data_IF_976769281984
#
_entry.id   IF_976769281984
#
_cell.length_a   1.000
_cell.length_b   1.000
_cell.length_c   1.000
_cell.angle_alpha   90.00
_cell.angle_beta   90.00
_cell.angle_gamma   90.00
#
_symmetry.space_group_name_H-M   'P 1'
#
loop_
_entity.id
_entity.type
_entity.pdbx_description
1 polymer ?
#
# COMPACT_ATOMS: atom_id res chain seq x y z
N UNK A 1 -24.19 -30.88 38.56
CA UNK A 1 -24.76 -30.72 36.94
C UNK A 1 -25.44 -29.00 37.14
N UNK A 2 -24.23 -28.28 36.07
CA UNK A 2 -24.73 -27.48 34.57
C UNK A 2 -23.30 -27.19 34.43
N UNK A 3 -23.04 -27.18 33.26
CA UNK A 3 -21.93 -26.93 32.33
C UNK A 3 -22.61 -25.48 31.89
N UNK A 4 -22.50 -24.58 32.19
CA UNK A 4 -23.09 -23.38 31.10
C UNK A 4 -21.48 -22.89 29.91
N UNK A 5 -21.39 -23.66 28.85
CA UNK A 5 -20.28 -23.10 27.75
C UNK A 5 -20.89 -22.18 27.42
N UNK A 6 -19.96 -21.35 27.94
CA UNK A 6 -19.99 -20.33 27.10
C UNK A 6 -19.92 -19.93 24.81
N UNK A 7 -20.99 -19.59 24.51
CA UNK A 7 -21.08 -19.93 23.15
C UNK A 7 -20.20 -18.89 23.07
N UNK A 8 -18.83 -19.21 22.00
CA UNK A 8 -18.02 -17.82 21.36
C UNK A 8 -19.08 -17.89 20.08
N UNK A 9 -19.41 -16.89 20.12
CA UNK A 9 -19.97 -16.33 18.89
C UNK A 9 -19.57 -16.09 17.94
N UNK A 10 -18.80 -16.91 17.29
CA UNK A 10 -18.01 -17.07 16.22
C UNK A 10 -19.35 -16.46 14.29
N UNK A 11 -18.69 -15.08 14.68
CA UNK A 11 -19.64 -14.31 13.25
C UNK A 11 -18.67 -14.25 12.37
N UNK A 12 -19.31 -14.87 11.46
CA UNK A 12 -18.71 -14.71 10.15
C UNK A 12 -18.63 -13.25 10.02
N UNK A 13 -17.67 -12.78 9.27
CA UNK A 13 -17.43 -11.38 8.75
C UNK A 13 -17.91 -11.09 7.40
N UNK A 14 -19.49 -11.38 6.75
CA UNK A 14 -19.58 -10.56 5.63
C UNK A 14 -19.01 -9.64 4.82
N UNK A 15 -19.08 -9.73 3.59
CA UNK A 15 -18.75 -8.67 3.09
C UNK A 15 -19.27 -8.31 1.74
N UNK A 16 -20.48 -7.90 2.33
CA UNK A 16 -22.03 -8.09 1.07
C UNK A 16 -22.55 -9.19 1.62
N UNK A 17 -23.02 -9.78 0.21
CA UNK A 17 -23.21 -11.08 0.09
C UNK A 17 -22.71 -12.55 0.20
N UNK A 18 -21.07 -12.49 0.74
CA UNK A 18 -20.39 -13.21 0.80
C UNK A 18 -19.32 -13.13 1.93
N UNK A 19 -18.59 -14.64 2.50
CA UNK A 19 -16.99 -13.97 3.32
C UNK A 19 -16.42 -15.01 3.05
N UNK A 20 -15.34 -15.29 3.87
CA UNK A 20 -14.37 -16.16 4.45
C UNK A 20 -14.25 -16.78 5.48
N UNK A 21 -14.13 -18.21 5.45
CA UNK A 21 -14.03 -19.25 6.32
C UNK A 21 -15.66 -19.21 7.00
N UNK A 22 -16.65 -19.76 5.57
CA UNK A 22 -17.83 -20.03 5.76
C UNK A 22 -18.26 -20.94 5.36
N UNK A 23 -19.12 -21.82 5.44
CA UNK A 23 -19.30 -22.58 4.02
C UNK A 23 -21.09 -22.76 4.65
N UNK A 24 -22.21 -23.40 3.26
CA UNK A 24 -23.16 -24.10 3.55
C UNK A 24 -23.23 -25.75 3.50
N UNK A 25 -22.92 -26.42 4.46
CA UNK A 25 -23.04 -27.47 4.20
C UNK A 25 -24.79 -28.47 3.47
N UNK A 26 -23.83 -29.29 2.54
CA UNK A 26 -24.90 -30.07 1.43
C UNK A 26 -25.85 -28.95 0.79
N UNK A 27 -26.76 -29.32 -0.42
CA UNK A 27 -27.94 -28.93 -1.13
C UNK A 27 -27.05 -28.52 -2.77
N UNK A 28 -25.62 -29.22 -3.01
CA UNK A 28 -24.85 -29.23 -3.96
C UNK A 28 -25.51 -29.32 -5.35
N UNK A 29 -25.50 -28.79 -6.50
CA UNK A 29 -26.01 -28.97 -7.99
C UNK A 29 -25.09 -29.47 -8.76
N UNK A 30 -24.09 -28.87 -9.14
CA UNK A 30 -22.80 -29.29 -9.85
C UNK A 30 -21.91 -28.44 -8.97
N UNK A 31 -20.36 -28.84 -9.64
CA UNK A 31 -19.14 -28.44 -8.95
C UNK A 31 -18.60 -27.74 -10.30
N UNK A 32 -17.66 -26.73 -10.37
CA UNK A 32 -17.23 -25.72 -11.19
C UNK A 32 -15.15 -25.38 -10.61
N UNK A 33 -14.75 -26.25 -11.70
CA UNK A 33 -13.16 -25.53 -11.45
C UNK A 33 -13.56 -24.17 -11.70
N UNK A 34 -12.66 -23.32 -11.03
CA UNK A 34 -12.58 -21.39 -10.91
C UNK A 34 -11.63 -21.36 -9.51
N UNK A 35 -11.94 -19.76 -9.85
CA UNK A 35 -11.04 -18.76 -8.48
C UNK A 35 -12.26 -18.85 -7.58
N UNK A 36 -11.97 -18.09 -6.24
CA UNK A 36 -13.39 -18.43 -5.13
C UNK A 36 -14.04 -17.33 -5.91
N UNK A 37 -13.49 -16.05 -6.48
CA UNK A 37 -13.89 -14.58 -7.05
C UNK A 37 -15.00 -14.94 -8.42
N UNK A 38 -14.52 -15.99 -9.14
CA UNK A 38 -16.18 -16.53 -10.00
C UNK A 38 -17.06 -16.85 -9.79
N UNK A 39 -16.82 -17.83 -8.51
CA UNK A 39 -17.92 -18.99 -7.94
C UNK A 39 -19.33 -17.85 -7.43
N UNK A 40 -19.31 -16.65 -7.12
CA UNK A 40 -20.71 -15.75 -7.01
C UNK A 40 -21.53 -15.77 -8.90
N UNK A 41 -20.44 -15.53 -9.62
CA UNK A 41 -20.75 -15.23 -11.30
C UNK A 41 -21.66 -16.42 -11.41
N UNK A 42 -20.84 -17.34 -11.51
CA UNK A 42 -20.86 -18.64 -11.85
C UNK A 42 -22.53 -19.44 -11.10
N UNK A 43 -22.22 -19.06 -9.79
CA UNK A 43 -24.29 -19.30 -9.37
C UNK A 43 -24.94 -18.59 -10.08
N UNK A 44 -24.56 -17.35 -10.24
CA UNK A 44 -25.55 -16.19 -10.47
C UNK A 44 -25.85 -16.71 -12.25
N UNK A 45 -25.44 -17.40 -12.58
CA UNK A 45 -25.42 -17.58 -14.30
C UNK A 45 -25.94 -19.18 -13.87
N UNK A 46 -26.01 -20.11 -13.03
CA UNK A 46 -26.47 -21.14 -13.12
C UNK A 46 -27.73 -21.61 -12.29
N UNK A 47 -29.09 -21.41 -13.37
CA UNK A 47 -30.33 -21.83 -12.83
C UNK A 47 -30.76 -22.51 -11.74
N UNK A 48 -31.40 -22.07 -10.82
CA UNK A 48 -31.63 -22.84 -9.78
C UNK A 48 -30.15 -22.33 -8.60
N UNK A 49 -29.18 -22.20 -9.27
CA UNK A 49 -28.11 -21.32 -7.92
C UNK A 49 -28.97 -20.82 -7.03
N UNK A 50 -28.47 -20.64 -5.83
CA UNK A 50 -29.11 -19.78 -4.72
C UNK A 50 -28.43 -19.12 -3.78
N UNK A 51 -26.96 -20.14 -3.59
CA UNK A 51 -26.01 -19.61 -3.05
C UNK A 51 -24.66 -20.82 -3.38
N UNK A 52 -23.41 -20.26 -2.74
CA UNK A 52 -22.72 -21.04 -3.19
C UNK A 52 -20.99 -21.45 -2.16
N UNK A 53 -20.56 -22.08 -2.33
CA UNK A 53 -18.83 -22.49 -0.89
C UNK A 53 -17.86 -22.69 -2.21
N UNK A 54 -17.00 -22.10 -1.70
CA UNK A 54 -15.67 -21.87 -3.17
C UNK A 54 -14.75 -22.89 -1.94
N UNK A 55 -14.00 -24.29 -2.40
CA UNK A 55 -12.87 -24.77 -1.51
C UNK A 55 -11.53 -24.81 -2.80
N UNK A 56 -10.44 -24.80 -2.02
CA UNK A 56 -9.20 -25.31 -2.28
C UNK A 56 -9.21 -26.19 -2.84
N UNK A 57 -10.13 -27.13 -3.15
CA UNK A 57 -9.76 -28.79 -3.57
C UNK A 57 -9.90 -28.73 -5.00
N UNK A 58 -8.92 -29.26 -5.87
CA UNK A 58 -7.93 -29.69 -6.84
C UNK A 58 -7.73 -28.38 -7.85
N UNK A 59 -7.23 -27.70 -6.90
CA UNK A 59 -7.03 -25.86 -7.55
C UNK A 59 -7.68 -25.39 -7.36
N UNK A 60 -9.11 -25.37 -6.80
CA UNK A 60 -10.24 -23.86 -6.87
C UNK A 60 -11.40 -25.13 -7.29
N UNK A 61 -12.52 -25.30 -6.44
CA UNK A 61 -13.92 -25.77 -7.21
C UNK A 61 -14.91 -25.10 -6.22
N UNK A 62 -15.89 -24.57 -7.10
CA UNK A 62 -17.14 -23.98 -6.53
C UNK A 62 -18.24 -25.03 -6.60
N UNK A 63 -18.64 -25.62 -5.28
CA UNK A 63 -19.90 -25.89 -5.01
C UNK A 63 -21.20 -24.92 -5.08
N UNK A 64 -21.50 -24.79 -6.01
CA UNK A 64 -23.11 -24.47 -6.34
C UNK A 64 -24.44 -25.08 -5.89
N UNK A 65 -24.99 -24.17 -5.33
CA UNK A 65 -25.86 -25.22 -4.43
C UNK A 65 -27.75 -24.34 -4.69
N UNK A 66 -28.10 -24.79 -4.44
CA UNK A 66 -29.87 -24.68 -4.36
C UNK A 66 -30.54 -24.53 -2.96
N UNK A 67 -31.76 -23.91 -2.78
CA UNK A 67 -32.43 -23.92 -1.80
C UNK A 67 -32.62 -22.41 -0.84
N UNK A 68 -33.67 -22.06 -0.09
CA UNK A 68 -33.58 -20.98 0.48
C UNK A 68 -32.62 -20.55 1.75
N UNK A 69 -31.78 -20.33 1.41
CA UNK A 69 -30.65 -20.09 2.62
C UNK A 69 -30.30 -18.61 3.41
N UNK A 70 -30.28 -17.92 4.42
CA UNK A 70 -29.88 -16.46 4.43
C UNK A 70 -28.51 -16.83 5.59
N UNK A 71 -27.89 -15.87 5.28
CA UNK A 71 -26.71 -15.95 6.19
C UNK A 71 -26.29 -16.15 7.43
N UNK A 72 -27.17 -16.20 8.30
CA UNK A 72 -27.62 -17.01 9.83
C UNK A 72 -27.61 -18.52 9.81
N UNK A 73 -27.28 -18.80 8.35
CA UNK A 73 -27.57 -20.54 8.35
C UNK A 73 -25.88 -20.87 7.35
N UNK A 74 -25.34 -20.05 7.82
CA UNK A 74 -23.51 -20.48 7.30
C UNK A 74 -22.53 -20.67 8.59
N UNK A 75 -22.04 -21.80 8.28
CA UNK A 75 -20.92 -21.98 9.61
C UNK A 75 -19.84 -22.35 9.48
N UNK A 76 -19.24 -21.34 10.53
CA UNK A 76 -17.89 -20.99 10.10
C UNK A 76 -16.79 -21.86 10.18
N UNK A 77 -15.83 -22.07 9.50
CA UNK A 77 -14.93 -22.85 9.28
C UNK A 77 -13.24 -22.46 9.49
N UNK A 78 -12.67 -23.40 10.01
CA UNK A 78 -11.16 -23.55 10.67
C UNK A 78 -10.29 -22.56 9.28
N UNK A 79 -10.66 -23.10 7.83
CA UNK A 79 -9.69 -22.76 6.57
C UNK A 79 -10.22 -21.35 6.36
N UNK A 80 -9.20 -20.41 6.26
CA UNK A 80 -9.62 -19.15 6.08
C UNK A 80 -9.28 -18.49 4.28
N UNK A 81 -9.30 -19.98 3.59
CA UNK A 81 -9.64 -19.29 2.05
C UNK A 81 -10.57 -20.00 1.62
N UNK A 82 -11.43 -20.34 2.42
CA UNK A 82 -12.85 -20.71 2.11
C UNK A 82 -13.59 -19.92 1.69
N UNK A 83 -14.64 -20.07 0.98
CA UNK A 83 -15.56 -18.77 0.44
C UNK A 83 -17.08 -18.89 0.45
N UNK A 84 -18.10 -18.87 1.04
CA UNK A 84 -19.22 -18.89 0.85
C UNK A 84 -20.25 -17.63 0.78
N UNK A 85 -20.97 -17.63 -0.23
CA UNK A 85 -21.91 -16.61 -0.94
C UNK A 85 -23.16 -16.96 -1.19
N UNK A 86 -24.32 -16.06 -1.12
CA UNK A 86 -25.93 -15.92 -1.30
C UNK A 86 -25.67 -14.82 -2.60
N UNK A 87 -26.79 -15.61 -3.39
CA UNK A 87 -27.15 -15.01 -4.81
C UNK A 87 -28.08 -14.08 -4.61
N UNK A 88 -28.30 -12.57 -3.92
CA UNK A 88 -29.48 -11.84 -3.86
C UNK A 88 -30.26 -11.48 -5.22
N UNK A 89 -31.62 -12.04 -5.56
CA UNK A 89 -32.36 -11.99 -6.36
C UNK A 89 -31.86 -10.17 -7.74
N UNK A 90 -31.84 -10.13 -8.42
CA UNK A 90 -31.72 -9.42 -9.97
C UNK A 90 -32.29 -8.09 -9.48
N UNK A 91 -31.12 -7.24 -9.49
CA UNK A 91 -31.89 -5.49 -10.30
C UNK A 91 -31.11 -5.83 -11.74
N UNK A 92 -32.14 -5.29 -13.21
CA UNK A 92 -32.21 -5.46 -14.23
C UNK A 92 -31.06 -4.53 -14.78
N UNK A 93 -30.46 -4.57 -16.33
CA UNK A 93 -29.82 -4.03 -16.85
C UNK A 93 -30.73 -2.16 -17.37
N UNK A 94 -30.01 -1.30 -16.92
CA UNK A 94 -30.39 0.25 -17.69
C UNK A 94 -29.99 0.18 -19.23
N UNK A 95 -30.57 0.86 -20.05
CA UNK A 95 -29.98 1.68 -21.31
C UNK A 95 -29.05 2.75 -21.56
N UNK A 96 -28.90 3.50 -22.23
CA UNK A 96 -28.06 4.42 -22.14
C UNK A 96 -28.73 6.14 -22.21
N UNK A 97 -27.77 6.70 -21.38
CA UNK A 97 -27.82 8.18 -21.36
C UNK A 97 -28.51 9.32 -22.39
N UNK A 98 -29.59 9.63 -22.16
CA UNK A 98 -29.91 11.34 -22.52
C UNK A 98 -30.01 12.62 -21.82
N UNK A 99 -28.87 13.90 -22.32
CA UNK A 99 -28.82 14.98 -21.89
C UNK A 99 -29.63 15.75 -21.46
N UNK A 100 -29.53 16.99 -20.58
CA UNK A 100 -29.48 17.99 -20.56
C UNK A 100 -29.52 18.00 -19.03
N UNK A 101 -28.78 19.57 -18.41
CA UNK A 101 -29.21 20.74 -18.04
C UNK A 101 -28.64 20.90 -16.00
N UNK A 102 -27.99 22.14 -16.06
CA UNK A 102 -27.10 22.93 -15.28
C UNK A 102 -26.90 22.43 -14.45
N UNK A 103 -26.32 22.44 -13.15
CA UNK A 103 -26.15 22.49 -11.22
C UNK A 103 -25.52 23.68 -11.29
N UNK A 104 -26.44 24.64 -10.24
CA UNK A 104 -25.78 25.74 -9.85
C UNK A 104 -24.64 25.71 -8.84
N UNK A 105 -24.09 26.71 -9.16
CA UNK A 105 -22.37 26.50 -7.51
C UNK A 105 -23.22 26.33 -6.29
N UNK A 106 -22.67 25.09 -5.71
CA UNK A 106 -22.88 25.84 -4.31
C UNK A 106 -21.36 25.38 -3.06
N UNK A 107 -21.38 25.88 -2.78
CA UNK A 107 -20.14 25.78 -1.19
C UNK A 107 -20.05 24.73 -0.78
N UNK A 108 -18.82 24.76 -0.14
CA UNK A 108 -18.26 23.31 0.86
C UNK A 108 -18.99 22.56 1.39
N UNK A 109 -18.18 21.10 1.31
CA UNK A 109 -18.80 20.19 1.62
C UNK A 109 -19.42 19.60 3.09
N UNK A 110 -20.99 20.08 3.14
CA UNK A 110 -21.04 19.38 4.27
C UNK A 110 -20.70 17.58 4.38
N UNK A 111 -20.58 17.13 5.30
CA UNK A 111 -20.23 15.72 5.74
C UNK A 111 -22.02 15.13 5.54
N UNK A 112 -21.64 13.68 5.10
CA UNK A 112 -23.14 12.91 4.96
C UNK A 112 -23.42 12.27 6.32
N UNK A 113 -24.34 12.65 6.83
CA UNK A 113 -24.75 12.17 8.27
C UNK A 113 -25.85 10.72 7.83
N UNK A 114 -25.26 9.64 8.63
CA UNK A 114 -26.42 8.47 8.53
C UNK A 114 -25.91 8.03 9.69
N UNK A 115 -27.69 7.25 10.29
CA UNK A 115 -27.47 6.78 11.80
C UNK A 115 -26.40 7.19 12.80
N UNK A 116 -26.02 8.37 13.07
CA UNK A 116 -25.67 9.11 14.32
C UNK A 116 -24.57 8.89 15.14
N UNK A 117 -23.70 7.55 14.01
CA UNK A 117 -22.39 7.26 14.26
C UNK A 117 -20.56 7.99 13.38
N UNK A 118 -20.37 8.53 13.87
CA UNK A 118 -19.24 9.56 13.32
C UNK A 118 -18.30 8.48 12.58
N UNK A 119 -18.63 8.38 11.31
CA UNK A 119 -17.39 7.42 10.59
C UNK A 119 -16.26 7.79 10.99
N UNK A 120 -14.98 7.39 11.77
CA UNK A 120 -13.62 8.35 11.88
C UNK A 120 -13.20 8.31 10.46
N UNK A 121 -12.86 9.36 9.69
CA UNK A 121 -12.03 9.85 9.28
C UNK A 121 -10.75 9.36 9.51
N UNK A 122 -9.86 8.67 9.44
CA UNK A 122 -8.92 8.08 9.80
C UNK A 122 -8.21 9.53 9.45
N UNK A 123 -7.76 10.24 10.45
CA UNK A 123 -7.25 11.63 10.02
C UNK A 123 -5.81 11.00 10.68
N UNK A 124 -4.88 10.87 9.49
CA UNK A 124 -3.27 10.67 9.10
C UNK A 124 -3.37 12.24 9.69
N UNK A 125 -2.96 12.34 11.38
CA UNK A 125 -2.40 13.28 11.91
C UNK A 125 -0.68 13.49 11.49
N UNK A 126 -0.21 14.81 11.43
CA UNK A 126 1.51 14.86 11.60
C UNK A 126 2.28 14.18 12.57
N UNK A 127 3.09 13.44 12.47
CA UNK A 127 3.69 12.58 14.12
C UNK A 127 4.08 13.65 14.62
N UNK A 128 3.56 13.93 15.86
CA UNK A 128 3.96 14.65 17.29
C UNK A 128 5.69 14.62 17.31
N UNK A 129 6.18 15.41 17.48
CA UNK A 129 7.37 15.30 18.02
C UNK A 129 7.21 16.00 18.92
N UNK A 130 7.98 14.40 19.59
CA UNK A 130 8.43 14.25 21.65
C UNK A 130 9.98 14.55 21.53
N UNK A 131 10.37 15.73 22.05
CA UNK A 131 11.53 15.68 22.52
C UNK A 131 12.08 15.07 24.27
N UNK A 132 13.22 14.18 24.14
CA UNK A 132 13.66 13.79 25.28
C UNK A 132 15.13 14.81 25.48
N UNK A 133 15.64 15.51 26.60
CA UNK A 133 16.42 15.84 26.62
C UNK A 133 17.84 15.29 26.58
N UNK A 134 18.67 15.12 25.94
CA UNK A 134 20.28 14.58 26.30
C UNK A 134 20.83 14.39 27.67
N UNK A 135 20.34 15.06 28.02
CA UNK A 135 20.77 14.69 29.54
C UNK A 135 19.80 14.43 30.87
N UNK A 136 18.54 14.00 30.25
CA UNK A 136 17.90 13.17 30.91
C UNK A 136 17.94 11.80 31.48
N UNK A 137 18.41 11.17 32.25
CA UNK A 137 18.77 9.52 32.59
C UNK A 137 17.77 8.83 32.26
N UNK A 138 16.74 9.66 32.06
CA UNK A 138 14.92 8.95 31.74
C UNK A 138 14.08 10.11 31.53
N UNK A 139 13.18 9.81 30.38
CA UNK A 139 12.06 10.84 30.00
C UNK A 139 10.69 10.00 29.91
N UNK A 140 9.66 10.76 30.41
CA UNK A 140 8.32 10.18 29.91
C UNK A 140 7.43 10.82 29.97
N UNK A 141 6.88 10.90 28.52
CA UNK A 141 5.47 11.87 28.22
C UNK A 141 4.56 10.95 27.73
N UNK A 142 3.13 11.65 27.74
CA UNK A 142 2.14 10.73 27.45
C UNK A 142 1.21 11.19 26.10
N UNK A 143 1.15 10.21 25.62
CA UNK A 143 0.50 10.69 23.57
C UNK A 143 -1.07 10.88 23.89
N UNK A 144 -1.26 11.77 23.44
CA UNK A 144 -2.84 12.10 23.60
C UNK A 144 -3.93 11.09 23.08
N UNK A 145 -3.39 10.47 22.34
CA UNK A 145 -4.61 9.59 20.69
C UNK A 145 -4.26 8.01 20.98
N UNK A 146 -5.58 6.86 20.76
CA UNK A 146 -4.74 5.92 20.34
C UNK A 146 -5.21 5.58 18.72
N UNK A 147 -4.21 5.09 18.13
CA UNK A 147 -4.34 5.45 16.60
C UNK A 147 -2.72 5.08 16.10
N UNK A 148 -2.82 4.71 14.83
CA UNK A 148 -1.54 4.83 14.16
C UNK A 148 -0.42 5.59 14.56
N UNK A 149 0.85 5.30 15.10
CA UNK A 149 1.54 6.36 15.50
C UNK A 149 2.60 5.80 15.39
N UNK A 150 3.94 6.77 14.54
CA UNK A 150 5.02 6.79 14.52
C UNK A 150 6.18 7.29 15.44
N UNK A 151 6.66 6.77 16.24
CA UNK A 151 7.74 7.52 17.21
C UNK A 151 8.97 7.93 16.28
N UNK A 152 9.55 8.66 16.51
CA UNK A 152 11.01 9.42 15.97
C UNK A 152 12.05 9.65 16.63
N UNK A 153 13.17 8.99 16.22
CA UNK A 153 14.50 9.59 17.68
C UNK A 153 15.16 9.62 16.87
N UNK A 154 15.45 11.33 17.14
CA UNK A 154 16.99 11.95 16.12
C UNK A 154 17.88 11.92 17.32
N UNK A 155 19.03 11.15 17.31
CA UNK A 155 20.15 11.04 18.13
C UNK A 155 21.38 11.88 17.14
N UNK A 156 22.06 12.49 18.20
CA UNK A 156 23.01 13.29 17.92
C UNK A 156 24.16 12.55 17.74
N UNK A 157 24.40 11.78 18.71
CA UNK A 157 25.48 10.54 19.16
C UNK A 157 25.06 9.27 18.87
N UNK A 158 25.73 8.43 18.60
CA UNK A 158 25.06 6.78 18.75
C UNK A 158 25.21 6.08 19.91
N UNK A 159 24.15 6.59 20.66
CA UNK A 159 23.85 6.30 21.84
C UNK A 159 22.60 5.09 21.84
N UNK A 160 23.37 3.74 22.73
CA UNK A 160 21.96 3.16 22.87
C UNK A 160 21.09 3.39 23.44
N UNK A 161 19.77 2.85 23.58
CA UNK A 161 18.73 3.83 24.02
C UNK A 161 17.58 2.60 24.24
N UNK A 162 16.44 2.46 25.41
CA UNK A 162 15.53 1.59 25.48
C UNK A 162 14.02 2.51 25.33
N UNK A 163 13.37 2.22 24.62
CA UNK A 163 12.12 2.33 24.80
C UNK A 163 11.00 1.55 25.32
N UNK A 164 10.20 2.53 26.87
CA UNK A 164 9.25 1.94 26.80
C UNK A 164 7.23 2.40 26.59
N UNK A 165 7.04 1.71 26.00
CA UNK A 165 5.82 1.94 25.68
C UNK A 165 4.36 1.41 26.53
N UNK A 166 3.82 2.25 27.55
CA UNK A 166 2.72 1.41 28.10
C UNK A 166 1.38 2.02 28.18
N UNK A 167 0.46 1.00 28.50
CA UNK A 167 -1.30 2.15 28.44
C UNK A 167 -1.44 2.27 29.40
N UNK A 168 -0.38 2.64 30.58
CA UNK A 168 -0.85 3.16 31.78
C UNK A 168 -0.33 4.70 31.99
N UNK A 169 -0.79 5.53 32.56
CA UNK A 169 0.03 6.75 33.03
C UNK A 169 0.94 6.48 34.20
N UNK A 170 0.64 5.35 34.79
CA UNK A 170 1.28 5.50 35.99
C UNK A 170 3.34 4.19 34.78
N UNK A 171 3.85 5.40 35.19
CA UNK A 171 5.30 4.66 34.22
C UNK A 171 6.07 3.25 35.28
N UNK A 172 5.71 3.11 36.57
CA UNK A 172 6.07 1.99 37.12
C UNK A 172 5.60 0.03 36.73
N UNK A 173 4.21 0.62 36.53
CA UNK A 173 3.43 -0.16 35.76
C UNK A 173 3.66 -0.88 34.66
N UNK A 174 4.32 -2.25 34.13
CA UNK A 174 4.70 -2.78 33.47
C UNK A 174 3.55 -4.21 32.87
N UNK A 175 2.26 -3.95 33.05
CA UNK A 175 1.52 -4.69 32.91
C UNK A 175 0.93 -5.22 31.32
N UNK A 176 1.64 -3.97 30.54
CA UNK A 176 1.43 -4.03 29.18
C UNK A 176 2.56 -2.99 28.24
N UNK A 177 3.81 -3.66 27.90
CA UNK A 177 4.70 -2.67 27.13
C UNK A 177 5.10 -3.01 26.46
N UNK A 178 5.33 -2.41 25.18
CA UNK A 178 6.67 -2.22 24.23
C UNK A 178 7.84 -2.02 24.69
N UNK A 179 8.89 -2.84 24.46
CA UNK A 179 10.47 -2.64 24.65
C UNK A 179 11.07 -2.40 23.50
N UNK A 180 12.10 -1.60 23.05
CA UNK A 180 12.51 -1.53 22.15
C UNK A 180 13.95 -0.93 22.22
N UNK A 181 15.16 -1.72 22.33
CA UNK A 181 16.40 -1.39 22.56
C UNK A 181 17.34 -1.37 21.32
N UNK A 182 17.67 -0.69 21.00
CA UNK A 182 19.33 -0.35 20.13
C UNK A 182 20.87 0.05 20.65
N UNK A 183 21.33 -1.37 19.76
CA UNK A 183 22.78 -1.09 20.29
C UNK A 183 23.63 -1.22 18.95
N UNK A 184 24.84 -0.89 19.15
CA UNK A 184 25.64 -0.83 17.91
C UNK A 184 26.14 -2.73 17.23
N UNK A 185 25.61 -3.51 17.59
CA UNK A 185 25.38 -4.91 17.80
C UNK A 185 24.21 -5.65 17.29
N UNK A 186 22.99 -4.86 18.44
CA UNK A 186 21.82 -5.62 17.66
C UNK A 186 20.91 -4.51 17.84
N UNK A 187 19.48 -4.64 17.35
CA UNK A 187 17.85 -4.10 17.87
C UNK A 187 17.43 -4.88 18.09
N UNK A 188 16.56 -5.08 19.64
CA UNK A 188 15.73 -6.24 20.18
C UNK A 188 14.43 -5.37 21.11
N UNK A 189 13.12 -5.89 19.92
CA UNK A 189 11.88 -5.18 20.15
C UNK A 189 11.43 -7.27 21.13
N UNK A 190 10.85 -5.97 22.16
CA UNK A 190 10.24 -7.05 23.06
C UNK A 190 8.69 -7.00 23.92
N UNK A 191 7.64 -7.56 23.92
CA UNK A 191 6.54 -7.28 24.54
C UNK A 191 6.77 -7.87 26.08
N UNK A 192 6.17 -6.87 26.42
CA UNK A 192 6.25 -7.19 28.28
C UNK A 192 4.90 -7.49 28.44
N UNK A 193 4.36 -8.17 29.51
CA UNK A 193 3.41 -8.93 29.80
C UNK A 193 3.39 -9.03 31.79
N UNK A 194 2.99 -8.38 32.63
CA UNK A 194 2.87 -8.68 33.86
C UNK A 194 4.34 -8.77 34.13
N UNK A 195 5.13 -8.15 33.65
CA UNK A 195 6.62 -7.95 34.44
C UNK A 195 7.67 -9.32 33.68
N UNK A 196 6.89 -10.06 32.73
CA UNK A 196 7.68 -11.36 31.65
C UNK A 196 7.46 -10.77 30.59
N UNK A 197 8.90 -10.91 29.94
CA UNK A 197 9.48 -10.70 28.42
C UNK A 197 8.45 -12.09 27.67
N UNK A 198 7.62 -11.69 26.77
CA UNK A 198 7.10 -12.80 26.09
C UNK A 198 7.58 -12.98 24.48
N UNK A 199 7.43 -11.95 24.19
CA UNK A 199 7.60 -11.77 22.56
C UNK A 199 9.12 -11.02 22.19
N UNK A 200 9.60 -11.63 21.77
CA UNK A 200 11.21 -11.20 21.49
C UNK A 200 11.53 -11.26 20.01
N UNK A 201 12.05 -10.31 19.46
CA UNK A 201 12.24 -10.41 17.93
C UNK A 201 13.79 -10.24 17.61
N UNK A 202 14.55 -10.08 17.70
CA UNK A 202 16.49 -9.35 17.40
C UNK A 202 16.63 -9.75 15.98
N UNK A 203 17.11 -8.34 15.72
CA UNK A 203 17.82 -8.77 14.55
C UNK A 203 19.14 -7.78 14.61
N UNK A 204 20.23 -8.41 13.81
CA UNK A 204 21.40 -8.00 13.52
C UNK A 204 21.99 -7.18 12.40
N UNK A 205 21.05 -6.93 11.14
CA UNK A 205 20.49 -6.85 9.77
C UNK A 205 20.78 -5.38 10.13
N UNK A 206 22.19 -4.99 9.09
CA UNK A 206 23.12 -3.93 9.24
C UNK A 206 22.38 -2.69 9.19
N UNK A 207 20.96 -2.63 8.64
CA UNK A 207 20.19 -1.31 8.63
C UNK A 207 19.27 -0.71 9.69
N UNK A 208 19.91 -1.42 10.35
CA UNK A 208 18.92 -1.39 11.82
C UNK A 208 19.67 -1.06 13.33
N UNK A 209 20.90 -1.19 13.21
CA UNK A 209 22.00 -1.49 14.51
C UNK A 209 22.23 0.02 14.24
N UNK A 210 22.99 0.60 15.42
CA UNK A 210 23.34 2.09 15.52
C UNK A 210 24.81 1.94 14.40
N UNK A 211 25.61 3.24 13.80
CA UNK A 211 26.22 3.95 13.01
C UNK A 211 26.78 4.66 13.80
N UNK A 212 28.15 4.70 13.46
CA UNK A 212 29.31 6.20 13.49
C UNK A 212 28.61 7.57 13.19
N UNK A 213 27.43 8.12 13.73
CA UNK A 213 27.17 9.26 13.26
C UNK A 213 25.56 9.77 14.07
N UNK A 214 25.31 10.87 12.95
CA UNK A 214 24.18 11.23 13.72
C UNK A 214 22.77 10.29 13.34
N UNK A 215 22.16 9.72 14.14
CA UNK A 215 20.90 8.50 13.57
C UNK A 215 19.66 8.78 13.93
N UNK A 216 18.48 8.80 13.09
CA UNK A 216 17.56 9.03 13.15
C UNK A 216 17.04 7.08 13.39
N UNK A 217 16.06 6.87 14.18
CA UNK A 217 15.33 5.93 14.20
C UNK A 217 13.84 6.10 13.91
N UNK A 218 12.80 5.21 13.46
CA UNK A 218 11.41 5.14 14.11
C UNK A 218 10.78 3.86 14.40
N UNK A 219 9.75 4.24 15.17
CA UNK A 219 9.38 3.08 15.57
C UNK A 219 7.68 3.44 15.61
N UNK A 220 6.83 2.83 14.79
CA UNK A 220 5.59 3.04 14.23
C UNK A 220 4.72 1.57 14.53
N UNK A 221 3.64 2.02 15.37
CA UNK A 221 2.71 0.81 15.80
C UNK A 221 1.55 1.53 15.44
N UNK A 222 0.36 0.23 15.01
CA UNK A 222 -0.73 0.00 14.26
C UNK A 222 -1.30 -0.64 15.11
N UNK A 223 -1.96 0.11 16.30
CA UNK A 223 -3.32 -0.72 17.22
C UNK A 223 -4.26 -0.80 16.62
N UNK A 224 -4.86 -0.90 15.24
CA UNK A 224 -5.58 -1.83 14.43
C UNK A 224 -5.33 -3.25 13.80
N UNK A 225 -4.07 -2.88 13.25
CA UNK A 225 -3.48 -4.11 12.98
C UNK A 225 -2.55 -5.15 13.87
N UNK A 226 -2.52 -4.24 15.02
CA UNK A 226 -1.70 -5.35 16.34
C UNK A 226 -0.01 -5.16 15.48
N UNK A 227 0.44 -4.46 14.74
CA UNK A 227 1.40 -4.66 13.83
C UNK A 227 2.49 -3.25 14.64
N UNK A 228 4.05 -3.94 15.07
CA UNK A 228 4.84 -3.04 15.65
C UNK A 228 6.33 -2.89 14.36
N UNK A 229 6.22 -2.04 13.74
CA UNK A 229 7.74 -1.49 12.38
C UNK A 229 8.59 -0.72 13.49
N UNK A 230 9.61 -1.07 13.40
CA UNK A 230 11.12 -0.06 13.43
C UNK A 230 11.87 0.09 12.64
N UNK A 231 12.90 0.94 12.64
CA UNK A 231 13.72 0.79 11.22
C UNK A 231 14.65 2.20 11.70
N UNK A 232 15.53 2.19 11.06
CA UNK A 232 16.27 3.76 11.42
C UNK A 232 16.12 4.30 9.89
N UNK A 233 15.63 5.68 9.95
CA UNK A 233 15.53 6.64 9.97
C UNK A 233 16.38 7.30 8.91
N UNK A 234 16.26 8.48 7.63
CA UNK A 234 17.38 8.98 7.43
C UNK A 234 17.54 10.57 8.16
N UNK A 235 18.22 11.54 8.02
CA UNK A 235 18.35 12.78 9.02
C UNK A 235 17.77 13.70 8.43
N UNK A 236 17.17 14.67 9.37
CA UNK A 236 16.27 15.56 8.41
C UNK A 236 17.16 16.17 8.17
N UNK A 237 18.46 17.02 8.06
CA UNK A 237 19.07 17.41 7.29
C UNK A 237 19.54 18.27 6.08
N UNK A 238 18.48 17.57 5.12
CA UNK A 238 18.36 17.96 4.24
C UNK A 238 16.89 18.32 3.79
N UNK A 239 16.30 19.53 4.04
CA UNK A 239 15.24 19.91 4.10
C UNK A 239 14.61 20.56 2.66
N UNK A 240 15.50 21.00 1.65
CA UNK A 240 15.44 20.96 0.60
C UNK A 240 15.66 20.22 -0.86
N UNK A 241 15.47 19.03 -0.31
CA UNK A 241 15.54 17.54 -1.15
C UNK A 241 14.42 18.40 -2.07
N UNK A 242 13.36 18.29 -2.01
CA UNK A 242 12.44 18.53 -3.12
C UNK A 242 12.54 19.90 -4.34
N UNK A 243 13.31 21.03 -3.54
CA UNK A 243 13.28 21.74 -4.59
C UNK A 243 14.92 21.71 -5.14
N UNK A 244 15.79 20.55 -4.96
CA UNK A 244 17.31 20.32 -4.76
C UNK A 244 16.55 19.46 -6.56
N UNK A 245 15.77 18.28 -6.52
CA UNK A 245 15.30 17.40 -7.44
C UNK A 245 15.06 18.45 -8.11
N UNK A 246 13.86 19.42 -8.44
CA UNK A 246 13.48 20.29 -9.19
C UNK A 246 14.24 21.13 -10.24
N UNK A 247 15.32 21.69 -9.33
CA UNK A 247 16.54 21.77 -9.46
C UNK A 247 17.81 21.61 -10.78
N UNK A 248 17.72 20.19 -10.15
CA UNK A 248 18.69 19.08 -11.09
C UNK A 248 17.58 18.79 -12.35
N UNK A 249 16.51 18.96 -12.25
CA UNK A 249 15.47 18.60 -13.11
C UNK A 249 15.98 20.01 -14.54
N UNK A 250 15.62 21.34 -13.82
CA UNK A 250 15.64 22.37 -14.75
C UNK A 250 17.39 22.39 -15.56
N UNK A 251 18.29 22.21 -14.88
CA UNK A 251 19.80 22.58 -15.25
C UNK A 251 20.20 21.36 -15.44
N UNK A 252 20.76 22.14 -17.21
CA UNK A 252 21.23 21.01 -18.13
C UNK A 252 22.32 19.86 -17.82
N UNK A 253 23.18 20.74 -16.59
CA UNK A 253 24.25 20.14 -15.95
C UNK A 253 23.45 19.12 -14.67
N UNK A 254 22.72 19.43 -14.14
CA UNK A 254 21.89 18.26 -13.66
C UNK A 254 21.62 16.81 -13.56
N UNK A 255 22.11 15.97 -12.82
CA UNK A 255 22.01 14.17 -12.77
C UNK A 255 20.60 14.05 -13.38
N UNK A 256 19.46 14.57 -12.79
CA UNK A 256 18.08 14.31 -13.11
C UNK A 256 18.05 14.93 -15.03
N UNK A 257 18.15 15.90 -15.49
CA UNK A 257 18.10 16.33 -16.46
C UNK A 257 18.81 15.43 -17.19
N UNK A 258 19.59 15.44 -17.14
CA UNK A 258 20.86 14.39 -18.41
C UNK A 258 20.15 12.77 -18.03
N UNK A 259 19.81 12.14 -17.03
CA UNK A 259 19.42 11.15 -17.03
C UNK A 259 17.69 11.11 -17.72
N UNK A 260 17.07 12.27 -17.61
CA UNK A 260 16.28 12.07 -18.59
C UNK A 260 15.78 12.52 -20.09
N UNK A 261 17.14 12.48 -20.39
CA UNK A 261 17.19 13.28 -21.76
C UNK A 261 17.65 11.57 -22.39
N UNK A 262 18.94 11.15 -21.21
CA UNK A 262 18.67 9.77 -22.10
C UNK A 262 18.25 8.55 -22.03
N UNK A 263 16.81 8.52 -21.32
CA UNK A 263 15.87 7.95 -20.85
C UNK A 263 14.86 8.61 -22.22
N UNK A 264 15.15 9.22 -23.17
CA UNK A 264 14.07 9.79 -24.08
C UNK A 264 13.54 8.47 -25.19
N UNK A 265 14.30 7.98 -25.27
CA UNK A 265 14.33 6.55 -26.39
C UNK A 265 13.42 5.04 -25.60
N UNK A 266 13.10 5.38 -24.03
CA UNK A 266 13.28 3.77 -23.27
C UNK A 266 11.95 3.11 -23.72
N UNK A 267 10.96 4.02 -24.25
CA UNK A 267 9.40 3.49 -24.94
C UNK A 267 9.63 3.12 -26.03
N UNK A 268 10.08 2.90 -26.93
CA UNK A 268 10.05 2.77 -28.39
C UNK A 268 10.79 4.09 -29.49
N UNK A 269 10.00 4.76 -29.97
CA UNK A 269 9.99 6.48 -30.75
C UNK A 269 10.40 7.04 -29.53
N UNK A 270 11.52 7.41 -29.91
CA UNK A 270 12.38 8.96 -29.05
C UNK A 270 10.86 10.16 -28.77
N UNK A 271 10.67 10.36 -27.57
CA UNK A 271 9.91 11.21 -26.44
C UNK A 271 10.33 11.51 -25.71
N UNK A 272 10.79 12.95 -25.29
CA UNK A 272 11.35 13.52 -23.86
C UNK A 272 10.60 13.14 -22.92
N UNK A 273 9.10 13.32 -23.29
CA UNK A 273 8.24 13.41 -21.59
C UNK A 273 7.66 11.86 -21.52
N UNK A 274 7.49 10.94 -22.11
CA UNK A 274 7.65 10.04 -21.89
C UNK A 274 8.89 8.76 -21.51
N UNK A 275 9.02 9.96 -20.21
CA UNK A 275 10.57 9.48 -19.33
C UNK A 275 9.57 9.72 -17.63
N UNK A 276 10.39 8.72 -16.68
CA UNK A 276 10.34 9.33 -15.36
C UNK A 276 11.82 8.97 -14.84
N UNK A 277 11.90 9.42 -13.65
CA UNK A 277 12.71 8.72 -13.02
C UNK A 277 12.31 7.56 -11.67
N UNK A 278 13.56 6.59 -11.53
CA UNK A 278 12.68 5.47 -10.77
C UNK A 278 14.28 5.71 -9.74
N UNK A 279 14.28 5.90 -8.33
CA UNK A 279 15.05 5.68 -7.60
C UNK A 279 14.60 4.57 -6.32
N UNK A 280 15.18 3.94 -6.13
CA UNK A 280 14.96 2.64 -5.33
C UNK A 280 15.38 2.85 -3.91
N UNK A 281 14.03 2.64 -2.69
CA UNK A 281 14.83 2.31 -1.53
C UNK A 281 14.51 1.13 -0.86
N UNK A 282 15.80 0.99 -0.72
CA UNK A 282 16.17 -0.21 0.03
C UNK A 282 16.57 -1.60 -1.15
N UNK A 283 16.41 -2.79 -1.07
CA UNK A 283 16.91 -3.86 -1.47
C UNK A 283 16.01 -4.77 -2.04
N UNK A 284 16.61 -5.60 -3.10
CA UNK A 284 15.42 -6.33 -4.21
C UNK A 284 15.68 -7.30 -2.94
N UNK A 285 14.04 -8.09 -2.96
CA UNK A 285 13.92 -9.14 -2.36
C UNK A 285 13.52 -10.34 -3.01
N UNK A 286 13.11 -9.96 -4.24
CA UNK A 286 12.63 -11.65 -5.00
C UNK A 286 11.10 -11.40 -4.42
N UNK A 287 10.52 -10.19 -4.30
CA UNK A 287 8.68 -10.24 -3.87
C UNK A 287 8.66 -9.63 -4.82
N UNK A 288 8.80 -8.79 -5.58
CA UNK A 288 8.28 -7.88 -6.70
C UNK A 288 9.04 -8.10 -7.86
N UNK A 289 8.44 -7.31 -9.20
CA UNK A 289 9.03 -7.08 -10.53
C UNK A 289 9.95 -6.12 -10.45
N UNK A 290 11.48 -6.56 -9.41
CA UNK A 290 12.24 -5.21 -9.25
C UNK A 290 12.21 -5.30 -7.71
N UNK A 291 13.13 -4.48 -7.43
CA UNK A 291 12.77 -3.37 -6.17
C UNK A 291 11.64 -3.30 -5.20
N UNK A 292 11.25 -3.44 -4.30
CA UNK A 292 9.94 -3.57 -4.04
C UNK A 292 9.34 -2.04 -4.12
N UNK A 293 10.14 -1.07 -3.39
CA UNK A 293 10.16 0.30 -3.08
C UNK A 293 10.54 1.22 -4.03
N UNK A 294 10.09 2.19 -4.60
CA UNK A 294 10.64 2.81 -6.21
C UNK A 294 10.11 4.17 -5.53
N UNK A 295 10.86 5.15 -5.52
CA UNK A 295 10.29 7.21 -5.53
C UNK A 295 10.22 7.06 -6.95
N UNK A 296 9.31 7.50 -7.75
CA UNK A 296 8.86 8.03 -8.90
C UNK A 296 8.68 9.25 -9.08
N UNK A 297 10.01 10.06 -10.03
CA UNK A 297 10.02 11.49 -10.35
C UNK A 297 9.69 11.96 -11.38
N UNK A 298 8.58 12.76 -11.52
CA UNK A 298 7.85 13.21 -12.73
C UNK A 298 8.25 14.72 -13.01
N UNK A 299 8.86 14.79 -13.88
CA UNK A 299 8.70 16.50 -14.40
C UNK A 299 7.39 16.86 -15.33
N UNK A 300 7.60 18.02 -14.88
CA UNK A 300 6.13 18.88 -15.83
C UNK A 300 5.84 18.24 -17.23
N UNK A 301 4.77 17.62 -17.67
CA UNK A 301 4.49 16.71 -18.57
C UNK A 301 5.04 15.46 -18.91
N UNK A 302 5.60 14.93 -18.15
CA UNK A 302 5.95 13.98 -18.17
C UNK A 302 4.92 12.54 -17.67
N UNK A 303 5.29 11.53 -18.74
CA UNK A 303 4.41 10.47 -18.40
C UNK A 303 4.88 8.58 -18.50
N UNK A 304 4.13 7.71 -17.92
CA UNK A 304 4.20 6.77 -18.27
C UNK A 304 3.42 6.35 -19.55
N UNK A 305 4.00 4.77 -20.17
CA UNK A 305 3.00 4.48 -21.17
C UNK A 305 1.54 3.86 -20.68
N UNK A 306 0.44 3.07 -20.85
CA UNK A 306 -0.02 2.56 -20.56
C UNK A 306 0.41 0.80 -20.19
N UNK A 307 0.25 0.51 -19.00
CA UNK A 307 1.03 -1.12 -18.66
C UNK A 307 0.80 -1.68 -17.64
N UNK A 308 1.26 -2.65 -17.25
CA UNK A 308 0.36 -3.37 -16.46
C UNK A 308 1.77 -3.92 -15.38
N UNK A 309 1.20 -4.98 -14.14
CA UNK A 309 2.36 -4.73 -13.14
C UNK A 309 2.50 -6.52 -12.66
N UNK A 310 2.58 -7.67 -14.00
CA UNK A 310 2.67 -8.76 -13.70
C UNK A 310 1.86 -9.47 -12.51
N UNK A 311 0.44 -8.85 -12.22
CA UNK A 311 -0.32 -9.65 -11.27
C UNK A 311 0.06 -9.45 -9.85
N UNK A 312 0.48 -7.93 -9.84
CA UNK A 312 1.43 -7.67 -8.27
C UNK A 312 0.09 -6.97 -8.11
N UNK A 313 0.26 -6.93 -6.25
CA UNK A 313 -0.13 -5.95 -5.67
C UNK A 313 0.71 -4.86 -5.47
N UNK A 314 -0.22 -3.39 -5.62
CA UNK A 314 0.55 -2.28 -5.43
C UNK A 314 -0.24 -0.87 -4.77
N UNK A 315 0.88 -0.45 -4.51
CA UNK A 315 0.28 1.03 -3.32
C UNK A 315 1.12 2.49 -3.79
N UNK A 316 0.61 3.00 -4.57
CA UNK A 316 1.08 4.14 -5.18
C UNK A 316 0.26 5.64 -4.71
N UNK A 317 1.29 6.47 -3.21
CA UNK A 317 1.57 7.22 -2.24
C UNK A 317 2.32 8.72 -3.34
N UNK A 318 1.39 9.78 -3.19
CA UNK A 318 1.85 10.89 -3.63
C UNK A 318 2.76 11.69 -3.14
N UNK A 319 3.94 11.78 -2.78
CA UNK A 319 4.88 12.12 -1.59
C UNK A 319 5.10 14.43 -1.91
N UNK A 320 4.73 14.47 -3.19
CA UNK A 320 4.73 15.73 -3.47
C UNK A 320 4.48 16.18 -4.97
N UNK A 321 3.35 17.20 -5.20
CA UNK A 321 2.59 17.82 -6.21
C UNK A 321 1.53 16.75 -6.72
N UNK A 322 1.15 16.64 -7.75
CA UNK A 322 0.19 15.94 -7.99
C UNK A 322 0.49 14.92 -9.36
N UNK A 323 -0.26 13.67 -9.54
CA UNK A 323 -0.36 12.93 -10.56
C UNK A 323 -1.62 12.33 -10.61
N UNK A 324 -1.53 12.75 -12.40
CA UNK A 324 -2.98 12.28 -13.09
C UNK A 324 -2.62 10.80 -13.06
N UNK A 325 -4.01 9.72 -13.29
CA UNK A 325 -3.96 8.34 -13.18
C UNK A 325 -5.39 8.13 -14.63
N UNK A 326 -4.83 6.99 -15.27
CA UNK A 326 -5.83 6.96 -16.37
C UNK A 326 -6.00 5.25 -15.95
N UNK A 327 -7.31 4.71 -15.93
CA UNK A 327 -7.42 3.53 -15.41
C UNK A 327 -8.49 2.88 -16.76
N UNK A 328 -7.52 1.30 -17.09
CA UNK A 328 -7.94 0.67 -18.36
C UNK A 328 -7.95 -0.69 -17.77
N UNK A 329 -8.99 -1.31 -18.88
CA UNK A 329 -9.36 -2.63 -18.94
C UNK A 329 -8.95 -3.70 -19.14
N UNK A 330 -8.08 -3.20 -19.84
CA UNK A 330 -7.49 -4.11 -20.64
C UNK A 330 -6.05 -3.41 -21.35
N UNK A 331 -5.08 -4.27 -21.52
CA UNK A 331 -3.57 -3.52 -22.42
C UNK A 331 -3.78 -4.39 -23.69
N UNK A 332 -4.36 -3.22 -24.25
CA UNK A 332 -4.84 -3.51 -25.50
C UNK A 332 -4.13 -2.64 -26.57
N UNK A 333 -3.48 -2.71 -27.65
CA UNK A 333 -3.20 -1.59 -28.55
C UNK A 333 -4.85 -1.16 -29.77
N UNK A 334 -5.75 -1.78 -29.28
CA UNK A 334 -7.05 -1.06 -29.94
C UNK A 334 -7.87 -0.50 -29.66
N UNK A 335 -7.52 -0.63 -27.82
CA UNK A 335 -8.20 -0.17 -27.06
C UNK A 335 -7.80 0.44 -25.72
N UNK A 336 -7.71 1.41 -26.48
CA UNK A 336 -6.96 2.65 -25.51
C UNK A 336 -7.62 3.76 -24.76
N UNK A 337 -8.98 3.82 -24.28
CA UNK A 337 -9.88 4.40 -23.49
C UNK A 337 -9.86 4.21 -22.45
N UNK A 338 -10.08 5.01 -21.41
CA UNK A 338 -9.62 5.06 -19.93
C UNK A 338 -11.00 4.79 -19.63
N UNK A 339 -11.48 3.84 -18.90
CA UNK A 339 -12.63 3.60 -18.28
C UNK A 339 -13.16 4.78 -16.70
N UNK A 340 -12.08 4.96 -16.05
CA UNK A 340 -11.68 5.85 -15.25
C UNK A 340 -10.57 6.84 -15.21
N UNK A 341 -10.73 7.78 -14.89
CA UNK A 341 -9.30 9.11 -14.55
C UNK A 341 -9.43 10.06 -13.14
N UNK A 342 -8.16 10.24 -12.85
CA UNK A 342 -8.45 10.63 -11.29
C UNK A 342 -7.09 11.72 -11.12
N UNK A 343 -7.39 12.75 -10.46
CA UNK A 343 -5.68 13.55 -9.52
C UNK A 343 -5.75 13.22 -8.71
N UNK A 344 -4.63 12.78 -8.42
CA UNK A 344 -3.79 12.38 -6.98
C UNK A 344 -3.20 13.51 -6.52
N UNK A 345 -3.12 13.95 -5.03
CA UNK A 345 -2.50 15.04 -4.74
C UNK A 345 -1.77 14.25 -3.32
N UNK A 346 -0.75 15.16 -3.01
CA UNK A 346 0.14 15.17 -1.92
C UNK A 346 -0.64 14.11 -0.72
N UNK A 347 -0.19 13.12 -0.06
CA UNK A 347 -0.48 12.67 0.68
C UNK A 347 -1.79 11.90 0.00
N UNK A 348 -2.29 11.56 -0.65
CA UNK A 348 -3.24 10.95 -1.41
C UNK A 348 -2.54 9.51 -2.05
N UNK A 349 -3.51 8.64 -2.15
CA UNK A 349 -2.78 6.77 -2.18
C UNK A 349 -4.46 6.47 -3.64
N UNK A 350 -3.68 5.66 -4.11
CA UNK A 350 -4.02 4.68 -5.31
C UNK A 350 -3.38 3.41 -5.08
N UNK A 351 -4.13 2.17 -5.30
CA UNK A 351 -3.86 0.78 -5.70
C UNK A 351 -4.03 0.28 -6.15
N UNK A 352 -3.46 -0.81 -6.63
CA UNK A 352 -3.76 -1.83 -8.03
C UNK A 352 -3.64 -3.36 -7.00
N UNK A 353 -4.19 -4.42 -7.33
CA UNK A 353 -4.40 -6.26 -7.34
C UNK A 353 -4.76 -6.85 -8.67
N UNK A 354 -3.77 -8.27 -8.49
CA UNK A 354 -3.91 -8.93 -9.88
C UNK A 354 -5.41 -8.89 -10.83
N UNK A 355 -6.69 -8.31 -10.01
CA UNK A 355 -7.94 -8.25 -11.12
C UNK A 355 -8.35 -6.78 -11.11
N UNK A 356 -7.42 -5.79 -10.55
CA UNK A 356 -8.45 -4.41 -10.00
C UNK A 356 -6.86 -3.74 -10.57
N UNK A 357 -7.46 -2.61 -11.26
CA UNK A 357 -6.48 -1.54 -11.50
C UNK A 357 -4.87 -1.34 -12.11
N UNK A 358 -4.52 -2.82 -12.51
CA UNK A 358 -3.31 -3.12 -12.97
C UNK A 358 -2.74 -2.78 -14.52
N UNK A 359 -3.80 -1.95 -14.89
CA UNK A 359 -3.39 -1.49 -16.21
C UNK A 359 -3.20 0.10 -16.18
N UNK A 360 -2.75 1.23 -16.15
CA UNK A 360 -2.90 2.33 -15.59
C UNK A 360 -1.62 2.93 -16.78
N UNK A 361 -2.08 4.58 -17.07
CA UNK A 361 -1.34 5.46 -17.06
C UNK A 361 -0.84 6.32 -16.08
N UNK A 362 0.37 7.11 -15.78
CA UNK A 362 0.80 8.06 -15.17
C UNK A 362 1.02 9.33 -15.85
N UNK A 363 0.63 10.23 -15.35
CA UNK A 363 0.96 11.57 -16.16
C UNK A 363 1.09 12.43 -14.96
N UNK A 364 2.41 13.63 -15.00
CA UNK A 364 2.50 14.72 -14.68
C UNK A 364 2.01 15.96 -15.34
N UNK A 365 0.76 16.22 -14.97
CA UNK A 365 -0.03 17.37 -15.97
C UNK A 365 0.27 18.85 -15.70
N UNK A 366 0.84 18.82 -14.07
CA UNK A 366 1.23 20.29 -13.67
C UNK A 366 2.15 20.89 -14.71
N UNK A 367 1.75 21.90 -15.01
CA UNK A 367 3.25 22.70 -16.26
C UNK A 367 4.09 23.34 -15.57
N UNK A 368 4.53 23.42 -14.37
CA UNK A 368 5.26 23.50 -13.67
C UNK A 368 5.79 22.98 -12.23
N UNK A 369 5.35 22.52 -11.92
CA UNK A 369 5.64 21.33 -10.61
C UNK A 369 6.14 19.83 -10.67
N UNK A 370 6.92 19.20 -10.44
CA UNK A 370 7.80 17.90 -10.45
C UNK A 370 6.20 16.94 -9.58
N UNK A 371 6.11 16.05 -10.08
CA UNK A 371 5.41 15.24 -9.20
C UNK A 371 6.24 14.16 -8.46
N UNK A 372 6.23 13.67 -7.23
CA UNK A 372 7.07 12.51 -6.69
C UNK A 372 6.42 11.58 -6.11
N UNK A 373 5.90 10.26 -6.19
CA UNK A 373 5.28 9.01 -5.88
C UNK A 373 6.08 8.12 -5.14
N UNK A 374 5.91 7.91 -4.39
CA UNK A 374 6.70 6.31 -3.64
C UNK A 374 5.61 4.95 -4.10
N UNK A 375 6.11 4.11 -4.77
CA UNK A 375 5.44 2.84 -5.00
C UNK A 375 5.94 1.43 -4.52
N UNK A 376 5.23 1.00 -3.82
CA UNK A 376 5.25 -0.68 -3.04
C UNK A 376 4.64 -1.26 -3.85
N UNK A 377 5.70 -2.38 -4.24
CA UNK A 377 4.92 -3.37 -4.70
C UNK A 377 5.02 -5.21 -4.62
N UNK A 378 4.50 -5.67 -4.58
CA UNK A 378 4.37 -7.25 -4.09
C UNK A 378 3.90 -8.40 -4.90
N UNK A 379 4.46 -9.55 -4.79
CA UNK A 379 3.48 -10.45 -5.82
C UNK A 379 2.64 -11.05 -4.96
N UNK A 380 1.54 -11.70 -5.18
CA UNK A 380 0.65 -12.52 -4.66
C UNK A 380 0.74 -13.75 -3.85
N UNK A 381 1.53 -14.57 -4.55
CA UNK A 381 2.66 -15.60 -3.29
C UNK A 381 4.04 -15.13 -3.51
N UNK A 382 4.82 -16.27 -2.46
CA UNK A 382 6.60 -15.69 -2.53
C UNK A 382 6.82 -17.52 -3.49
N UNK A 383 5.91 -18.09 -3.61
CA UNK A 383 6.85 -19.40 -3.81
C UNK A 383 6.20 -20.02 -4.98
N UNK A 384 5.64 -19.41 -6.63
CA UNK A 384 5.25 -19.66 -7.76
C UNK A 384 6.30 -19.07 -8.73
N UNK A 385 6.37 -19.55 -10.14
CA UNK A 385 7.70 -18.49 -10.82
C UNK A 385 6.71 -17.14 -11.56
N UNK A 386 7.74 -16.10 -11.20
CA UNK A 386 7.64 -14.73 -10.84
C UNK A 386 7.47 -14.19 -12.43
N UNK A 387 6.45 -13.22 -13.28
CA UNK A 387 6.74 -12.79 -14.29
C UNK A 387 7.59 -11.60 -14.05
N UNK A 388 8.88 -11.64 -14.23
CA UNK A 388 9.56 -9.91 -13.78
C UNK A 388 9.40 -8.67 -14.79
N UNK A 389 8.45 -8.76 -15.42
CA UNK A 389 8.38 -7.73 -16.63
C UNK A 389 6.83 -7.15 -15.85
N UNK A 390 6.94 -5.68 -16.48
CA UNK A 390 5.96 -4.76 -16.98
C UNK A 390 5.45 -5.07 -18.40
N UNK A 391 4.62 -4.83 -18.66
CA UNK A 391 3.83 -4.96 -20.00
C UNK A 391 3.60 -3.79 -20.81
N UNK A 392 3.98 -3.12 -21.53
CA UNK A 392 3.56 -1.72 -21.71
C UNK A 392 3.27 -1.40 -23.82
N UNK A 393 2.38 -1.06 -23.93
CA UNK A 393 1.73 -0.15 -25.10
C UNK A 393 3.11 0.39 -25.22
N UNK A 394 3.79 0.51 -26.16
CA UNK A 394 5.24 1.17 -27.14
C UNK A 394 4.86 2.44 -27.49
N UNK A 395 5.72 3.43 -27.53
CA UNK A 395 4.87 4.85 -27.77
C UNK A 395 4.35 5.00 -29.12
N UNK A 396 4.28 4.06 -30.54
CA UNK A 396 4.61 4.21 -31.88
C UNK A 396 2.65 3.38 -31.36
N UNK A 397 2.57 2.87 -29.95
CA UNK A 397 1.01 2.54 -30.10
C UNK A 397 0.39 1.50 -30.64
N UNK A 398 1.35 0.53 -31.53
CA UNK A 398 0.99 0.13 -32.40
C UNK A 398 1.60 -1.92 -31.50
N UNK A 399 2.56 -1.87 -30.84
CA UNK A 399 3.07 -3.06 -29.90
C UNK A 399 2.92 -2.87 -28.56
N UNK A 400 3.17 -4.27 -28.02
CA UNK A 400 3.46 -4.39 -26.77
C UNK A 400 4.69 -5.14 -26.15
N UNK A 401 5.20 -4.67 -25.33
CA UNK A 401 6.79 -4.92 -25.42
C UNK A 401 6.88 -4.63 -23.46
N UNK A 402 8.23 -5.63 -23.04
CA UNK A 402 8.41 -5.88 -21.61
C UNK A 402 9.21 -4.60 -21.25
N UNK A 403 9.05 -4.45 -20.25
CA UNK A 403 9.73 -3.11 -18.90
C UNK A 403 10.72 -4.45 -18.16
N UNK A 404 11.64 -4.03 -18.24
CA UNK A 404 12.16 -4.46 -17.29
C UNK A 404 12.19 -3.33 -16.15
N UNK A 405 12.33 -3.72 -14.76
CA UNK A 405 11.58 -2.39 -13.26
C UNK A 405 13.32 -1.87 -13.18
N UNK A 406 14.20 -1.92 -13.67
CA UNK A 406 15.79 -1.44 -13.33
C UNK A 406 15.32 -0.09 -12.71
N UNK A 407 16.24 0.07 -11.62
CA UNK A 407 16.40 1.09 -11.00
C UNK A 407 17.21 2.49 -11.70
N UNK A 408 17.10 3.38 -11.49
CA UNK A 408 18.29 4.56 -12.31
C UNK A 408 19.37 4.93 -11.48
N UNK A 409 19.03 4.77 -9.79
CA UNK A 409 20.20 4.99 -8.91
C UNK A 409 19.06 4.21 -7.44
N UNK A 410 20.25 4.02 -6.63
CA UNK A 410 20.08 4.26 -5.38
C UNK A 410 19.19 5.52 -4.37
N UNK A 411 18.43 5.00 -3.99
CA UNK A 411 18.27 6.72 -2.89
C UNK A 411 19.31 6.90 -2.07
N UNK A 412 20.25 6.39 -1.27
CA UNK A 412 21.13 6.87 -0.81
C UNK A 412 22.30 8.06 -1.43
N UNK A 413 22.35 7.40 -2.85
CA UNK A 413 23.22 8.03 -3.78
C UNK A 413 22.93 9.16 -4.30
N UNK A 414 21.67 8.92 -4.76
CA UNK A 414 20.64 10.17 -5.44
C UNK A 414 20.50 11.45 -4.43
N UNK A 415 20.46 11.04 -3.01
CA UNK A 415 20.23 11.98 -2.36
C UNK A 415 21.48 13.00 -2.06
N UNK A 416 22.27 12.27 -2.03
CA UNK A 416 23.51 12.67 -1.95
C UNK A 416 24.55 13.62 -3.33
N UNK A 417 23.76 12.96 -3.89
CA UNK A 417 24.13 14.13 -5.52
C UNK A 417 22.89 15.46 -5.17
N UNK A 418 21.75 14.97 -4.77
CA UNK A 418 20.85 16.15 -4.88
C UNK A 418 21.39 17.21 -3.85
N UNK A 419 21.98 16.81 -2.65
CA UNK A 419 22.46 17.77 -1.99
C UNK A 419 24.04 18.70 -2.29
N UNK A 420 25.09 17.40 -2.80
CA UNK A 420 25.84 17.99 -3.99
C UNK A 420 25.69 18.92 -4.73
N UNK A 421 25.00 19.00 -5.41
CA UNK A 421 24.02 19.91 -6.65
C UNK A 421 23.53 21.13 -6.23
N UNK A 422 22.75 20.94 -4.98
CA UNK A 422 22.51 21.79 -4.21
C UNK A 422 23.61 22.84 -3.74
N UNK A 423 24.99 22.33 -2.81
CA UNK A 423 25.59 22.94 -1.78
C UNK A 423 26.15 23.95 -3.29
N UNK A 424 26.36 23.09 -4.62
CA UNK A 424 27.20 24.07 -5.50
C UNK A 424 26.47 24.69 -6.27
N UNK A 425 24.94 25.31 -6.00
CA UNK A 425 23.98 26.35 -6.62
C UNK A 425 24.01 25.83 -8.13
N UNK A 426 23.69 24.64 -8.30
CA UNK A 426 23.72 24.31 -9.79
C UNK A 426 22.24 24.69 -9.92
#
# INVERSE_FOLDING_TARGET
MNSMILALANRIRWQGNWAFSCDFPGNDINDVHGSSEECGEECSRTPECTHFTWTAWQDGTCWLKKGVVSKSQAIQIADKTQVCGIISDSEPSDPPLTSTSAFPKVNALQTPIINNTIIPIVEFWPPTKVWCPWRADSCTQVIPRPGQMTIVMDQSEPLGFELYLSISDDPTNTSYAIYLAVTMQQIQISKIVDGLTLDINRTTEHDHVLHEGKDLYWLSLDYTTLLVKYGQGEDDTFPYLFEAIERSIRHESGWCYKKLKEKSTRFGKSNPRATYLRVTVGMNRGTSPGVPYVLEIWPPGHYSPIHSHADTYGIIRVLYGEINVKLYRTLNVKRKKPFHEMTLYKDQVTWLSPGLNQIHKLENQSPNQTCITIQAYEYRNIEVHHYEYFDYINNDGFSINKFEPVSDMDYVEFRNIMITEWNNEL
#
